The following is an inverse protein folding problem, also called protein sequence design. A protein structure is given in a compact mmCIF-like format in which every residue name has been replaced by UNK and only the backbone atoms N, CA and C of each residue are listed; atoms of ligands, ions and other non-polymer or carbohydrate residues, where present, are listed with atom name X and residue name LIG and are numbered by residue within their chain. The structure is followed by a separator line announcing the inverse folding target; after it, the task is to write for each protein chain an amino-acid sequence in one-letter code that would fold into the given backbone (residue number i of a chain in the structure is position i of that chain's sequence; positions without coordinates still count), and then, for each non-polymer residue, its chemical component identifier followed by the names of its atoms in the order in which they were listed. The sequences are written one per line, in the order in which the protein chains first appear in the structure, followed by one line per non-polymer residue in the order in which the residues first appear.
data_IF_981722740887
#
_entry.id   IF_981722740887
#
_cell.length_a   1.000
_cell.length_b   1.000
_cell.length_c   1.000
_cell.angle_alpha   90.00
_cell.angle_beta   90.00
_cell.angle_gamma   90.00
#
_symmetry.space_group_name_H-M   'P 1'
#
loop_
_entity.id
_entity.type
_entity.pdbx_description
1 polymer ?
#
# COMPACT_ATOMS: atom_id res chain seq x y z
N UNK A 1 13.57 -11.76 -15.53
CA UNK A 1 12.46 -11.00 -14.49
C UNK A 1 10.99 -11.31 -14.20
N UNK A 2 10.66 -11.78 -12.86
CA UNK A 2 9.66 -11.81 -12.64
C UNK A 2 8.63 -11.34 -11.72
N UNK A 3 7.10 -11.05 -11.82
CA UNK A 3 6.50 -10.27 -10.69
C UNK A 3 6.64 -10.74 -9.46
N UNK A 4 7.32 -11.78 -8.98
CA UNK A 4 7.41 -12.02 -7.46
C UNK A 4 7.86 -11.32 -6.73
N UNK A 5 6.97 -11.26 -5.89
CA UNK A 5 7.22 -9.94 -4.33
C UNK A 5 7.96 -10.89 -3.54
N UNK A 6 8.87 -10.37 -3.44
CA UNK A 6 10.43 -10.60 -2.14
C UNK A 6 10.77 -9.95 -1.03
N UNK A 7 9.65 -8.72 -1.46
CA UNK A 7 9.74 -7.99 -0.32
C UNK A 7 8.32 -7.52 0.77
N UNK A 8 7.17 -8.07 0.05
CA UNK A 8 6.04 -8.48 1.01
C UNK A 8 5.18 -7.40 0.85
N UNK A 9 5.77 -6.01 0.26
CA UNK A 9 4.94 -4.80 0.29
C UNK A 9 3.97 -4.75 -0.58
N UNK A 10 3.99 -5.32 -2.03
CA UNK A 10 3.16 -5.31 -3.13
C UNK A 10 1.98 -6.48 -2.79
N UNK A 11 2.26 -7.42 -1.89
CA UNK A 11 1.75 -8.73 -1.05
C UNK A 11 0.24 -8.34 -0.23
N UNK A 12 1.21 -7.07 0.59
CA UNK A 12 0.65 -6.40 1.68
C UNK A 12 -1.00 -5.33 1.09
N UNK A 13 -0.47 -4.59 0.15
CA UNK A 13 -1.56 -3.47 -0.58
C UNK A 13 -2.59 -4.42 -1.48
N UNK A 14 -2.05 -5.44 -2.22
CA UNK A 14 -3.10 -6.08 -2.86
C UNK A 14 -4.24 -7.02 -2.52
N UNK A 15 -3.46 -8.03 -1.33
CA UNK A 15 -4.49 -8.57 -0.36
C UNK A 15 -5.17 -7.44 0.14
N UNK A 16 -4.87 -6.40 0.48
CA UNK A 16 -5.61 -5.35 1.20
C UNK A 16 -6.78 -4.52 0.18
N UNK A 17 -6.61 -4.46 -0.72
CA UNK A 17 -7.74 -4.21 -2.10
C UNK A 17 -8.38 -5.45 -2.50
N UNK A 18 -8.05 -5.97 -2.81
CA UNK A 18 -9.01 -7.24 -3.39
C UNK A 18 -8.15 -8.53 -3.15
N UNK A 19 -7.78 -8.98 -1.80
CA UNK A 19 -7.51 -10.02 -1.25
C UNK A 19 -9.05 -10.90 -1.08
N UNK A 20 -8.97 -12.24 -1.31
CA UNK A 20 -9.98 -12.86 -0.77
C UNK A 20 -10.25 -13.61 0.38
N UNK A 21 -10.95 -13.58 1.28
CA UNK A 21 -11.63 -13.93 1.94
C UNK A 21 -10.62 -15.42 2.85
N UNK A 22 -10.26 -15.28 3.59
CA UNK A 22 -9.44 -16.37 3.84
C UNK A 22 -9.57 -16.41 5.82
N UNK A 23 -9.88 -17.46 6.46
CA UNK A 23 -10.47 -17.35 7.83
C UNK A 23 -9.27 -17.50 8.61
N UNK A 24 -9.08 -17.50 10.09
CA UNK A 24 -7.82 -18.14 11.26
C UNK A 24 -6.48 -17.54 10.91
N UNK A 25 -6.70 -16.63 10.29
CA UNK A 25 -5.56 -15.76 9.99
C UNK A 25 -4.90 -14.65 11.76
N UNK A 26 -3.46 -15.01 11.07
CA UNK A 26 -2.79 -14.15 12.82
C UNK A 26 -1.58 -13.47 12.07
N UNK A 27 -1.31 -12.51 12.87
CA UNK A 27 0.47 -12.78 13.11
C UNK A 27 0.77 -12.75 14.65
N UNK A 28 1.26 -13.91 14.38
CA UNK A 28 1.19 -14.78 15.92
C UNK A 28 0.26 -14.86 16.80
N UNK A 29 -0.88 -14.98 16.23
CA UNK A 29 -1.98 -14.96 17.33
C UNK A 29 -2.49 -13.48 17.53
N UNK A 30 -1.68 -12.43 17.01
CA UNK A 30 -2.05 -11.40 16.69
C UNK A 30 -3.21 -10.80 15.45
N UNK A 31 -4.47 -10.12 15.89
CA UNK A 31 -5.57 -9.96 15.00
C UNK A 31 -6.16 -10.89 14.52
N UNK A 32 -6.43 -11.87 14.90
CA UNK A 32 -7.06 -13.09 15.00
C UNK A 32 -8.11 -12.57 14.37
N UNK A 33 -8.77 -13.32 13.21
CA UNK A 33 -10.18 -13.20 12.70
C UNK A 33 -10.21 -13.67 10.97
N UNK A 34 -10.77 -12.99 10.44
CA UNK A 34 -11.03 -13.54 8.73
C UNK A 34 -10.75 -11.86 8.36
N UNK A 35 -9.95 -12.82 7.31
CA UNK A 35 -8.70 -10.93 6.27
C UNK A 35 -9.58 -11.45 5.37
N UNK A 36 -9.86 -10.00 4.41
CA UNK A 36 -10.46 -10.14 2.88
C UNK A 36 -9.98 -8.12 2.27
N UNK A 37 -10.00 -8.03 1.57
CA UNK A 37 -9.76 -6.86 0.99
C UNK A 37 -11.35 -6.31 0.93
N UNK A 38 -11.07 -4.94 0.02
CA UNK A 38 -12.17 -3.83 0.43
C UNK A 38 -13.23 -4.28 -0.79
N UNK A 39 -12.47 -5.12 -1.95
CA UNK A 39 -13.24 -5.97 -2.99
C UNK A 39 -12.73 -7.32 -3.12
N UNK A 40 -13.09 -8.49 -2.67
CA UNK A 40 -12.13 -9.59 -2.23
C UNK A 40 -12.87 -10.64 -3.48
N UNK A 41 -14.12 -10.13 -4.56
CA UNK A 41 -14.17 -10.44 -6.15
C UNK A 41 -13.80 -9.80 -7.42
N UNK A 42 -13.05 -8.54 -7.02
CA UNK A 42 -11.80 -7.82 -7.78
C UNK A 42 -11.12 -8.64 -8.57
N UNK A 43 -10.87 -8.78 -9.59
CA UNK A 43 -9.51 -8.95 -10.43
C UNK A 43 -8.32 -8.74 -9.94
N UNK A 44 -7.18 -9.25 -9.83
CA UNK A 44 -5.97 -8.28 -9.87
C UNK A 44 -5.21 -8.86 -11.01
N UNK A 45 -4.48 -7.92 -11.37
CA UNK A 45 -3.39 -7.17 -12.51
C UNK A 45 -1.92 -6.70 -11.58
N UNK A 46 -1.07 -7.62 -12.00
CA UNK A 46 0.06 -7.16 -11.03
C UNK A 46 1.11 -6.35 -11.51
N UNK A 47 1.44 -4.98 -11.56
CA UNK A 47 3.00 -4.53 -12.20
C UNK A 47 3.42 -4.51 -11.29
N UNK A 48 5.20 -5.18 -11.58
CA UNK A 48 6.06 -5.41 -9.80
C UNK A 48 6.81 -4.15 -10.93
N UNK A 49 6.89 -2.73 -10.35
CA UNK A 49 7.74 -1.73 -10.85
C UNK A 49 9.28 -1.64 -9.35
N UNK A 50 9.03 -2.42 -8.74
CA UNK A 50 9.96 -1.96 -7.67
C UNK A 50 10.67 -3.31 -7.68
N UNK A 51 12.26 -2.91 -7.39
CA UNK A 51 13.14 -3.97 -7.29
C UNK A 51 13.73 -4.09 -6.10
N UNK A 52 14.36 -5.09 -5.41
CA UNK A 52 15.32 -4.87 -4.85
C UNK A 52 16.92 -4.38 -5.36
N UNK A 53 17.72 -3.52 -4.50
CA UNK A 53 18.73 -3.14 -5.07
C UNK A 53 19.84 -3.09 -3.73
N UNK A 54 21.07 -2.23 -4.19
CA UNK A 54 22.32 -3.06 -3.14
C UNK A 54 22.09 -2.44 -1.72
N UNK A 55 21.24 -1.44 -1.87
CA UNK A 55 21.10 -0.44 -0.85
C UNK A 55 19.37 -0.40 -0.04
N UNK A 56 18.51 -0.47 -1.02
CA UNK A 56 17.24 -0.29 -0.81
C UNK A 56 16.47 -0.42 -2.16
N UNK A 57 14.83 -0.84 -1.75
CA UNK A 57 14.21 -0.74 -3.03
C UNK A 57 14.51 -0.05 -3.47
N UNK A 58 14.55 -0.04 -4.87
CA UNK A 58 14.88 0.93 -6.14
C UNK A 58 13.16 0.77 -6.70
N UNK A 59 12.84 1.87 -7.26
CA UNK A 59 12.11 2.30 -7.86
C UNK A 59 12.22 3.51 -9.20
N UNK A 60 12.68 2.94 -10.66
CA UNK A 60 12.53 3.42 -11.57
C UNK A 60 11.50 4.40 -12.03
N UNK A 61 11.63 5.35 -12.54
CA UNK A 61 10.41 6.29 -13.13
C UNK A 61 10.67 5.58 -14.56
N UNK A 62 10.97 4.90 -14.96
CA UNK A 62 11.16 4.23 -16.56
C UNK A 62 9.90 2.92 -16.46
N UNK A 63 10.36 1.56 -15.25
CA UNK A 63 9.67 1.00 -15.01
C UNK A 63 8.19 1.02 -14.58
N UNK A 64 7.96 2.46 -13.78
CA UNK A 64 6.22 2.68 -13.35
C UNK A 64 5.92 3.38 -14.53
N UNK A 65 6.24 4.22 -15.54
CA UNK A 65 5.63 4.71 -16.80
C UNK A 65 5.38 3.47 -17.29
N UNK A 66 6.48 2.94 -17.80
CA UNK A 66 6.40 1.45 -18.96
C UNK A 66 4.73 0.47 -17.86
N UNK A 67 4.74 0.52 -16.58
CA UNK A 67 3.95 -0.27 -16.02
C UNK A 67 2.18 0.74 -16.17
N UNK A 68 2.42 1.68 -15.82
CA UNK A 68 1.29 2.66 -16.52
C UNK A 68 0.87 2.26 -17.76
N UNK A 69 1.39 2.38 -18.92
CA UNK A 69 1.29 2.15 -19.85
C UNK A 69 0.79 0.33 -20.68
N UNK A 70 1.27 -0.15 -19.94
CA UNK A 70 0.78 -1.57 -19.93
C UNK A 70 -0.38 -1.89 -19.44
N UNK A 71 -0.64 -1.28 -18.09
CA UNK A 71 -2.00 -1.45 -17.60
C UNK A 71 -3.29 -0.77 -18.15
N UNK A 72 -2.63 0.54 -18.77
CA UNK A 72 -3.73 0.96 -19.66
C UNK A 72 -4.45 0.71 -20.79
N UNK A 73 -3.41 -0.23 -21.45
CA UNK A 73 -3.88 -1.26 -22.36
C UNK A 73 -4.50 -2.17 -22.24
N UNK A 74 -3.98 -2.96 -21.02
CA UNK A 74 -4.50 -4.12 -20.83
C UNK A 74 -5.96 -4.02 -20.31
N UNK A 75 -6.59 -2.61 -19.90
CA UNK A 75 -7.80 -1.64 -19.62
C UNK A 75 -8.09 -2.05 -18.17
N UNK A 76 -7.35 -2.23 -17.48
CA UNK A 76 -7.63 -2.30 -16.04
C UNK A 76 -8.63 -1.11 -15.43
N UNK A 77 -9.34 -1.11 -14.57
CA UNK A 77 -11.06 -0.20 -14.60
C UNK A 77 -10.03 0.30 -13.15
N UNK A 78 -8.70 0.23 -12.24
CA UNK A 78 -8.50 1.36 -10.92
C UNK A 78 -7.04 0.81 -11.14
N UNK A 79 -6.31 1.76 -10.57
CA UNK A 79 -4.95 1.51 -10.51
C UNK A 79 -4.35 1.87 -9.13
N UNK A 80 -4.23 1.03 -8.00
CA UNK A 80 -3.60 1.16 -6.87
C UNK A 80 -2.42 1.31 -6.43
N UNK A 81 -2.13 2.41 -6.43
CA UNK A 81 -0.12 2.74 -6.82
C UNK A 81 -0.33 3.53 -4.99
N UNK A 82 0.44 2.21 -4.38
CA UNK A 82 1.10 2.84 -2.72
C UNK A 82 2.71 3.32 -2.95
N UNK A 83 2.99 4.24 -3.19
CA UNK A 83 4.39 4.55 -4.09
C UNK A 83 4.53 5.84 -3.78
N UNK A 84 5.52 6.57 -3.33
CA UNK A 84 5.74 7.90 -3.47
C UNK A 84 6.95 8.30 -4.85
N UNK A 85 6.05 8.63 -6.10
CA UNK A 85 6.80 9.39 -7.16
C UNK A 85 6.46 10.90 -7.75
N UNK A 86 7.52 11.81 -7.58
CA UNK A 86 7.43 12.92 -8.03
C UNK A 86 7.30 13.88 -9.33
N UNK A 87 7.32 12.91 -10.33
CA UNK A 87 7.71 13.20 -11.36
C UNK A 87 6.32 12.05 -12.64
N UNK A 88 5.11 11.86 -12.24
CA UNK A 88 4.59 10.79 -12.89
C UNK A 88 3.01 11.27 -12.81
N UNK A 89 3.04 12.54 -12.87
CA UNK A 89 1.75 13.42 -13.29
C UNK A 89 1.19 13.26 -14.97
N UNK A 90 2.43 12.60 -15.25
CA UNK A 90 1.74 12.64 -17.35
C UNK A 90 1.20 11.09 -17.35
N UNK A 91 1.78 10.85 -16.84
CA UNK A 91 1.55 8.69 -16.77
C UNK A 91 -0.09 8.51 -16.29
N UNK A 92 -0.29 9.51 -15.10
CA UNK A 92 -1.38 9.24 -14.46
C UNK A 92 -2.73 9.72 -15.03
N UNK A 93 -2.28 11.25 -15.72
CA UNK A 93 -2.89 11.86 -16.71
C UNK A 93 -3.46 10.84 -17.77
N UNK A 94 -2.83 10.49 -18.15
CA UNK A 94 -3.19 9.57 -19.41
C UNK A 94 -4.38 8.25 -18.86
N UNK A 95 -4.09 7.57 -18.06
CA UNK A 95 -4.86 6.53 -17.17
C UNK A 95 -6.14 7.15 -17.24
N UNK A 96 -6.42 8.29 -16.76
CA UNK A 96 -7.65 8.99 -16.27
C UNK A 96 -8.42 9.75 -17.37
N UNK A 97 -7.70 9.79 -18.48
CA UNK A 97 -8.25 10.39 -19.30
C UNK A 97 -8.91 9.26 -20.39
N UNK A 98 -8.02 7.98 -19.84
CA UNK A 98 -8.89 7.13 -20.32
C UNK A 98 -9.95 6.47 -19.65
N UNK A 99 -10.57 6.63 -18.61
CA UNK A 99 -11.62 6.39 -17.34
C UNK A 99 -11.23 5.71 -16.52
N UNK A 100 -9.80 5.34 -15.89
CA UNK A 100 -9.22 4.69 -15.03
C UNK A 100 -8.96 5.62 -13.93
N UNK A 101 -9.51 5.06 -13.00
CA UNK A 101 -8.93 5.86 -11.36
C UNK A 101 -7.86 5.60 -11.38
N UNK A 102 -7.01 6.45 -10.46
CA UNK A 102 -5.67 6.12 -9.81
C UNK A 102 -5.65 6.90 -8.35
N UNK A 103 -5.41 6.36 -7.68
CA UNK A 103 -5.32 6.25 -6.36
C UNK A 103 -3.71 6.05 -5.68
N UNK A 104 -3.51 7.08 -5.43
CA UNK A 104 -2.31 7.09 -4.65
C UNK A 104 -2.13 6.83 -3.11
N UNK A 105 -1.33 6.91 -2.15
CA UNK A 105 -0.58 7.02 -0.95
C UNK A 105 -0.17 8.42 -0.69
N UNK A 106 -0.62 9.17 -0.44
CA UNK A 106 -0.27 10.63 0.18
C UNK A 106 1.33 10.55 0.83
N UNK A 107 1.60 9.81 1.12
CA UNK A 107 3.50 9.54 1.67
C UNK A 107 3.43 9.28 3.03
N UNK A 108 4.89 8.89 3.95
CA UNK A 108 5.00 9.15 5.22
C UNK A 108 6.04 9.95 5.90
N UNK A 109 6.05 11.23 5.39
CA UNK A 109 6.93 12.25 5.82
C UNK A 109 6.34 13.12 6.86
N UNK A 110 5.20 13.05 6.95
CA UNK A 110 4.90 13.90 8.15
C UNK A 110 5.34 13.79 9.57
N UNK A 111 5.27 14.79 10.19
CA UNK A 111 3.72 15.57 10.57
C UNK A 111 3.84 16.96 10.17
N UNK A 112 5.32 17.47 9.56
CA UNK A 112 5.38 18.74 9.13
C UNK A 112 4.00 18.95 8.34
N UNK A 113 3.89 20.37 8.01
CA UNK A 113 3.11 20.98 7.05
C UNK A 113 3.57 20.99 5.73
N UNK A 114 2.78 20.43 4.23
CA UNK A 114 3.71 20.63 3.32
C UNK A 114 4.41 19.46 2.36
N UNK A 115 4.31 18.20 3.21
CA UNK A 115 5.23 17.04 3.14
C UNK A 115 4.71 15.59 2.18
N UNK A 116 2.99 16.23 1.90
CA UNK A 116 2.63 15.22 0.94
C UNK A 116 3.09 14.96 -0.31
N UNK A 117 3.06 13.87 -1.11
CA UNK A 117 3.39 13.51 -2.41
C UNK A 117 2.27 13.25 -3.69
N UNK A 118 2.51 13.02 -4.69
CA UNK A 118 1.27 12.67 -5.48
C UNK A 118 0.14 13.50 -5.18
N UNK A 119 0.55 15.17 -5.39
CA UNK A 119 -0.83 16.30 -5.53
C UNK A 119 -1.47 16.27 -6.98
N UNK A 120 -1.41 15.68 -8.01
CA UNK A 120 -1.73 15.79 -9.13
C UNK A 120 -3.38 16.31 -8.82
N UNK A 121 -4.14 16.60 -9.57
CA UNK A 121 -5.77 17.02 -9.53
C UNK A 121 -6.43 16.06 -10.05
N UNK A 122 -6.23 15.19 -10.70
CA UNK A 122 -7.20 14.43 -11.30
C UNK A 122 -6.75 12.78 -10.23
N UNK A 123 -5.78 12.68 -9.69
CA UNK A 123 -5.81 11.53 -8.37
C UNK A 123 -6.55 11.53 -7.17
N UNK A 124 -6.47 10.30 -6.65
CA UNK A 124 -7.16 10.46 -5.50
C UNK A 124 -5.78 10.00 -4.67
N UNK A 125 -5.54 11.02 -3.67
CA UNK A 125 -4.37 10.96 -2.76
C UNK A 125 -5.04 10.74 -1.82
N UNK A 126 -4.32 9.69 -0.78
CA UNK A 126 -4.66 8.85 0.41
C UNK A 126 -4.03 8.97 1.23
N UNK A 127 -4.50 9.58 2.69
CA UNK A 127 -3.91 10.04 3.74
C UNK A 127 -4.01 8.80 4.60
N UNK A 128 -3.50 8.70 6.32
CA UNK A 128 -3.23 7.84 7.15
C UNK A 128 -4.10 8.05 8.33
N UNK A 129 -5.05 7.69 8.65
CA UNK A 129 -4.89 7.35 10.10
C UNK A 129 -4.99 6.39 11.48
N UNK A 130 -5.57 5.95 12.04
CA UNK A 130 -5.69 5.27 13.10
C UNK A 130 -7.16 4.30 13.25
N UNK A 131 -7.24 3.12 13.43
CA UNK A 131 -8.68 2.30 14.03
C UNK A 131 -8.36 2.31 15.46
N UNK A 132 -10.13 1.57 15.50
CA UNK A 132 -10.10 1.69 17.18
C UNK A 132 -9.44 0.41 17.65
N UNK A 133 -8.66 -0.55 17.11
CA UNK A 133 -8.28 -1.88 17.30
C UNK A 133 -6.65 -1.36 18.00
N UNK A 134 -6.42 -1.94 18.77
CA UNK A 134 -4.68 -1.93 19.74
C UNK A 134 -4.19 -3.25 19.74
N UNK A 135 -3.11 -3.28 19.79
CA UNK A 135 -2.06 -4.14 20.19
C UNK A 135 -1.49 -4.24 21.92
N UNK A 136 -2.09 -4.74 22.48
CA UNK A 136 -1.57 -4.25 24.46
C UNK A 136 -0.32 -5.05 24.35
N UNK A 137 1.01 -4.35 25.30
CA UNK A 137 2.19 -5.44 25.51
C UNK A 137 2.60 -4.77 26.69
N UNK A 138 2.25 -6.22 27.58
CA UNK A 138 2.44 -6.02 28.63
C UNK A 138 3.83 -6.23 28.92
N UNK A 139 4.33 -5.07 29.88
CA UNK A 139 6.53 -5.68 30.37
C UNK A 139 6.06 -5.30 31.95
N UNK A 140 6.26 -6.38 32.21
CA UNK A 140 6.66 -6.59 33.58
C UNK A 140 8.17 -6.59 33.84
N UNK A 141 8.86 -5.58 35.29
CA UNK A 141 9.47 -5.24 35.60
C UNK A 141 10.31 -6.14 36.86
N UNK A 142 11.33 -6.28 36.72
CA UNK A 142 12.32 -6.67 38.08
C UNK A 142 11.81 -6.54 39.30
N UNK A 143 11.27 -5.40 39.70
CA UNK A 143 10.09 -5.10 41.03
C UNK A 143 8.73 -5.47 41.13
N UNK A 144 8.30 -6.39 40.21
CA UNK A 144 7.34 -6.75 39.54
C UNK A 144 5.68 -5.90 39.13
N UNK A 145 6.29 -4.79 39.04
CA UNK A 145 5.41 -4.03 38.55
C UNK A 145 5.06 -3.94 36.94
N UNK A 146 3.97 -3.87 36.33
CA UNK A 146 3.81 -4.43 35.03
C UNK A 146 3.15 -2.51 34.04
N UNK A 147 4.08 -2.72 33.22
CA UNK A 147 3.04 -1.70 31.90
C UNK A 147 2.87 -2.47 31.37
N UNK A 148 1.45 -1.62 30.71
CA UNK A 148 0.67 -1.74 29.65
C UNK A 148 0.85 -1.12 28.54
N UNK A 149 2.04 -1.32 27.22
CA UNK A 149 1.82 -0.01 26.52
C UNK A 149 0.99 -0.55 25.41
N UNK A 150 0.02 0.41 24.95
CA UNK A 150 -0.75 0.32 23.99
C UNK A 150 -0.22 0.75 22.70
N UNK A 151 -0.24 0.17 21.19
CA UNK A 151 0.12 0.62 20.40
C UNK A 151 -0.99 0.67 19.51
N UNK A 152 -1.90 1.05 18.61
CA UNK A 152 -3.44 1.49 17.91
C UNK A 152 -2.52 1.26 16.74
N UNK A 153 -3.38 0.29 16.15
CA UNK A 153 -3.39 0.25 14.52
C UNK A 153 -3.80 1.52 13.34
N UNK A 154 -2.44 1.96 12.84
CA UNK A 154 -2.66 2.17 11.84
C UNK A 154 -3.88 1.71 10.49
#
# INVERSE_FOLDING_TARGET
MSARDINGHGTHTASTAAGAVVEGVSLHGLAAGVARGGAPRARLAVYKVAFEGPKKVQLASAALLAALDDAIHDGVDILSLSVQYNDNSFGSLHAVQKGITVVYGAGNSGPRPQVISNTAPWVITVATSKIDRSFPTAITLGNNQTIVVCTRET
#
